data_IF_929028927058
#
_entry.id   IF_929028927058
#
_cell.length_a   1.000
_cell.length_b   1.000
_cell.length_c   1.000
_cell.angle_alpha   90.00
_cell.angle_beta   90.00
_cell.angle_gamma   90.00
#
_symmetry.space_group_name_H-M   'P 1'
#
loop_
_entity.id
_entity.type
_entity.pdbx_description
1 polymer ?
#
# COMPACT_ATOMS: atom_id res chain seq x y z
N UNK A 1 -17.24 -36.40 -5.14
CA UNK A 1 -17.30 -35.91 -4.22
C UNK A 1 -17.29 -34.37 -4.17
N UNK A 2 -18.27 -33.78 -3.21
CA UNK A 2 -18.36 -32.55 -2.54
C UNK A 2 -17.26 -32.01 -2.07
N UNK A 3 -17.36 -30.99 -1.43
CA UNK A 3 -16.20 -30.28 -0.97
C UNK A 3 -16.38 -30.70 0.95
N UNK A 4 -17.68 -30.71 1.17
CA UNK A 4 -17.81 -30.90 2.80
C UNK A 4 -18.05 -32.59 2.63
N UNK A 5 -17.96 -33.48 1.87
CA UNK A 5 -17.65 -34.59 2.08
C UNK A 5 -16.52 -34.91 2.01
N UNK A 6 -15.25 -34.28 1.70
CA UNK A 6 -13.58 -34.17 1.95
C UNK A 6 -13.48 -33.96 3.04
N UNK A 7 -14.00 -32.90 3.80
CA UNK A 7 -13.74 -31.77 4.45
C UNK A 7 -14.13 -33.05 5.90
N UNK A 8 -15.60 -33.91 5.76
CA UNK A 8 -15.84 -34.80 6.66
C UNK A 8 -14.89 -36.12 6.99
N UNK A 9 -14.55 -36.63 5.55
CA UNK A 9 -13.12 -37.75 5.40
C UNK A 9 -12.43 -37.04 6.77
N UNK A 10 -11.93 -35.88 6.63
CA UNK A 10 -10.52 -35.24 7.48
C UNK A 10 -10.99 -35.48 8.51
N UNK A 11 -11.91 -34.63 8.96
CA UNK A 11 -12.76 -34.58 10.28
C UNK A 11 -12.29 -36.22 10.86
N UNK A 12 -12.95 -37.09 10.26
CA UNK A 12 -13.32 -38.97 10.86
C UNK A 12 -11.68 -38.94 10.84
N UNK A 13 -10.95 -39.25 9.94
CA UNK A 13 -9.40 -39.49 10.24
C UNK A 13 -8.61 -38.75 10.73
N UNK A 14 -8.74 -37.62 10.85
CA UNK A 14 -8.05 -37.06 12.35
C UNK A 14 -8.95 -36.40 13.76
N UNK A 15 -10.22 -37.34 13.66
CA UNK A 15 -10.69 -37.27 14.73
C UNK A 15 -11.02 -35.97 15.23
N UNK A 16 -11.14 -35.23 14.60
CA UNK A 16 -11.44 -33.23 15.19
C UNK A 16 -12.73 -33.31 15.49
N UNK A 17 -12.53 -31.93 16.75
CA UNK A 17 -13.79 -32.38 17.42
C UNK A 17 -14.35 -30.44 16.76
N UNK A 18 -13.53 -29.82 16.61
CA UNK A 18 -13.54 -28.46 16.10
C UNK A 18 -13.01 -28.43 14.72
N UNK A 19 -13.64 -27.40 13.78
CA UNK A 19 -12.73 -26.90 12.65
C UNK A 19 -13.11 -25.41 12.45
N UNK A 20 -12.13 -24.47 12.55
CA UNK A 20 -12.00 -23.27 12.40
C UNK A 20 -12.04 -22.76 11.15
N UNK A 21 -12.71 -22.05 10.83
CA UNK A 21 -12.90 -21.48 9.19
C UNK A 21 -12.95 -19.52 9.10
N UNK A 22 -12.54 -18.94 7.91
CA UNK A 22 -12.29 -17.47 8.26
C UNK A 22 -14.01 -16.81 8.31
N UNK A 23 -14.24 -16.55 8.80
CA UNK A 23 -15.53 -16.06 9.49
C UNK A 23 -15.75 -14.86 8.62
N UNK A 24 -14.96 -13.98 8.59
CA UNK A 24 -14.95 -12.17 7.64
C UNK A 24 -14.64 -12.85 5.88
N UNK A 25 -14.29 -14.14 5.61
CA UNK A 25 -14.07 -14.46 4.05
C UNK A 25 -15.80 -15.19 3.69
N UNK A 26 -16.17 -16.09 4.35
CA UNK A 26 -17.25 -16.78 4.59
C UNK A 26 -18.50 -15.90 4.51
N UNK A 27 -19.21 -16.50 3.36
CA UNK A 27 -20.83 -15.77 3.38
C UNK A 27 -21.04 -16.60 4.52
N UNK A 28 -22.55 -15.83 5.47
CA UNK A 28 -23.95 -16.65 6.46
C UNK A 28 -24.04 -17.58 6.22
N UNK A 29 -24.42 -17.58 3.95
CA UNK A 29 -25.04 -18.99 4.50
C UNK A 29 -24.55 -20.14 4.23
N UNK A 30 -22.80 -19.76 3.52
CA UNK A 30 -22.24 -20.71 3.55
C UNK A 30 -21.86 -21.37 4.39
N UNK A 31 -21.59 -20.64 5.85
CA UNK A 31 -21.20 -20.99 6.86
C UNK A 31 -22.35 -21.50 7.81
N UNK A 32 -23.70 -21.18 8.09
CA UNK A 32 -25.03 -21.92 8.15
C UNK A 32 -24.99 -23.23 7.66
N UNK A 33 -24.73 -23.65 5.98
CA UNK A 33 -25.01 -24.78 5.69
C UNK A 33 -23.59 -25.69 5.74
N UNK A 34 -22.62 -25.03 6.08
CA UNK A 34 -21.20 -25.63 6.61
C UNK A 34 -21.68 -26.45 8.12
N UNK A 35 -22.48 -25.65 8.80
CA UNK A 35 -22.75 -25.93 10.24
C UNK A 35 -23.81 -27.43 10.00
N UNK A 36 -24.82 -27.28 9.46
CA UNK A 36 -25.68 -28.28 8.95
C UNK A 36 -24.66 -29.78 8.48
N UNK A 37 -23.87 -29.67 7.78
CA UNK A 37 -23.08 -30.79 6.98
C UNK A 37 -21.90 -31.53 7.13
N UNK A 38 -21.50 -30.56 8.30
CA UNK A 38 -19.99 -30.98 8.48
C UNK A 38 -20.15 -31.84 10.46
N UNK A 39 -19.42 -32.99 10.13
CA UNK A 39 -19.34 -33.44 11.59
C UNK A 39 -18.57 -33.09 12.77
N UNK A 40 -17.84 -31.88 12.83
CA UNK A 40 -17.55 -30.80 13.68
C UNK A 40 -18.10 -29.51 14.03
N UNK A 41 -17.84 -29.20 15.30
CA UNK A 41 -18.14 -27.94 15.82
C UNK A 41 -17.13 -26.79 14.67
N UNK A 42 -18.30 -25.93 13.95
CA UNK A 42 -17.75 -24.75 13.45
C UNK A 42 -17.24 -23.65 14.27
N UNK A 43 -15.96 -23.29 14.21
CA UNK A 43 -15.57 -21.65 15.10
C UNK A 43 -14.79 -21.03 14.48
N UNK A 44 -15.13 -19.72 14.21
CA UNK A 44 -14.85 -18.40 13.70
C UNK A 44 -12.93 -18.49 14.35
N UNK A 45 -12.49 -18.04 13.48
CA UNK A 45 -11.02 -18.33 13.56
C UNK A 45 -10.57 -16.90 12.53
N UNK A 46 -9.20 -16.44 13.08
CA UNK A 46 -8.64 -15.66 11.99
C UNK A 46 -7.40 -15.88 11.72
N UNK A 47 -7.01 -17.26 11.03
CA UNK A 47 -5.63 -17.20 10.98
C UNK A 47 -4.53 -16.27 10.03
N UNK A 48 -4.84 -14.92 9.77
CA UNK A 48 -4.24 -13.60 9.51
C UNK A 48 -3.04 -13.62 10.23
N UNK A 49 -3.08 -13.93 11.41
CA UNK A 49 -1.63 -13.55 12.46
C UNK A 49 -0.67 -14.51 11.86
N UNK A 50 -1.04 -15.67 11.60
CA UNK A 50 0.42 -16.47 10.84
C UNK A 50 0.76 -16.16 9.85
N UNK A 51 -0.05 -14.83 8.83
CA UNK A 51 0.68 -14.19 7.61
C UNK A 51 1.37 -12.63 8.29
N UNK A 52 1.29 -12.77 9.61
CA UNK A 52 2.09 -11.54 9.88
C UNK A 52 3.58 -11.23 9.77
N UNK A 53 4.16 -12.53 9.68
CA UNK A 53 5.78 -12.65 9.73
C UNK A 53 5.68 -13.62 8.72
N UNK A 54 6.84 -12.64 7.57
CA UNK A 54 6.70 -13.46 5.85
C UNK A 54 7.63 -14.43 6.28
N UNK A 55 7.96 -15.77 5.58
CA UNK A 55 9.06 -16.60 5.53
C UNK A 55 9.99 -15.82 4.73
N UNK A 56 11.53 -16.13 4.52
CA UNK A 56 12.33 -15.64 3.48
C UNK A 56 12.15 -15.90 2.56
N UNK A 57 11.37 -16.62 1.57
CA UNK A 57 10.39 -16.77 0.02
C UNK A 57 9.91 -15.82 0.28
N UNK A 58 8.63 -15.89 0.97
CA UNK A 58 7.50 -14.85 0.67
C UNK A 58 8.30 -13.30 0.68
N UNK A 59 9.46 -12.38 1.65
CA UNK A 59 10.05 -11.98 1.58
C UNK A 59 10.46 -11.43 0.31
N UNK A 60 11.19 -12.71 -0.42
CA UNK A 60 12.09 -12.03 -1.71
C UNK A 60 10.97 -12.19 -3.06
N UNK A 61 9.66 -12.78 -2.84
CA UNK A 61 8.60 -12.69 -3.52
C UNK A 61 8.25 -10.86 -3.48
N UNK A 62 7.82 -10.50 -2.07
CA UNK A 62 7.31 -9.26 -2.32
C UNK A 62 8.36 -8.38 -2.68
N UNK A 63 9.69 -8.61 -2.83
CA UNK A 63 10.90 -8.00 -3.02
C UNK A 63 10.97 -7.74 -4.56
N UNK A 64 10.68 -8.80 -5.22
CA UNK A 64 10.34 -9.03 -6.75
C UNK A 64 8.89 -8.06 -6.94
N UNK A 65 8.11 -8.47 -6.31
CA UNK A 65 6.74 -7.25 -6.66
C UNK A 65 7.02 -5.91 -6.64
N UNK A 66 7.76 -5.81 -5.31
CA UNK A 66 8.06 -3.97 -5.41
C UNK A 66 9.15 -3.35 -6.41
N UNK A 67 10.11 -4.30 -6.90
CA UNK A 67 11.36 -4.33 -8.18
C UNK A 67 10.23 -4.32 -9.17
N UNK A 68 9.49 -4.26 -9.21
CA UNK A 68 8.35 -4.19 -10.75
C UNK A 68 7.80 -2.89 -10.28
N UNK A 69 7.50 -3.03 -9.54
CA UNK A 69 6.24 -1.01 -9.43
C UNK A 69 7.58 -0.27 -9.26
N UNK A 70 8.78 -0.66 -8.23
CA UNK A 70 10.22 0.61 -8.95
C UNK A 70 10.48 1.01 -10.09
N UNK A 71 10.52 -0.20 -10.91
CA UNK A 71 11.00 -0.03 -12.59
C UNK A 71 9.57 0.61 -13.12
N UNK A 72 8.05 0.60 -12.49
CA UNK A 72 7.25 1.34 -13.04
C UNK A 72 7.10 2.77 -13.04
N UNK A 73 7.55 2.37 -11.63
CA UNK A 73 7.40 4.20 -11.12
C UNK A 73 8.83 4.99 -12.16
N UNK A 74 9.92 4.78 -12.51
CA UNK A 74 11.05 5.28 -13.16
C UNK A 74 10.39 5.43 -14.87
N UNK A 75 9.92 4.08 -14.79
CA UNK A 75 9.21 4.75 -16.73
C UNK A 75 8.45 5.35 -16.86
N UNK A 76 7.00 5.51 -16.11
CA UNK A 76 5.70 6.47 -15.74
C UNK A 76 6.25 7.60 -15.60
N UNK A 77 7.59 8.32 -15.04
CA UNK A 77 7.79 9.10 -14.35
C UNK A 77 8.43 10.11 -15.79
N UNK A 78 8.85 8.79 -16.88
CA UNK A 78 9.58 9.49 -18.10
C UNK A 78 8.62 9.82 -18.97
N UNK A 79 7.38 9.07 -19.06
CA UNK A 79 6.43 8.74 -19.72
C UNK A 79 5.38 10.32 -19.64
N UNK A 80 5.14 10.73 -18.56
CA UNK A 80 4.03 11.77 -18.09
C UNK A 80 3.99 12.95 -19.16
N UNK A 81 3.31 13.76 -19.56
CA UNK A 81 3.86 14.56 -20.44
C UNK A 81 2.29 15.28 -20.17
N UNK A 82 2.32 16.85 -19.89
CA UNK A 82 0.98 17.71 -20.12
C UNK A 82 0.12 17.16 -21.42
N UNK A 83 -1.03 17.26 -21.26
CA UNK A 83 -1.82 16.97 -22.24
C UNK A 83 -2.61 15.50 -22.30
N UNK A 84 -1.67 14.75 -21.59
CA UNK A 84 -2.53 13.01 -21.47
C UNK A 84 -3.75 13.12 -20.22
N UNK A 85 -4.52 12.16 -20.75
CA UNK A 85 -5.37 12.13 -19.44
C UNK A 85 -4.79 10.87 -17.69
N UNK A 86 -5.42 10.77 -17.07
CA UNK A 86 -5.09 10.02 -15.98
C UNK A 86 -4.93 8.92 -15.92
N UNK A 87 -6.32 8.30 -17.10
CA UNK A 87 -6.60 6.98 -17.74
C UNK A 87 -5.51 6.37 -18.92
N UNK A 88 -4.94 7.36 -19.21
CA UNK A 88 -3.70 7.05 -20.33
C UNK A 88 -2.75 6.50 -19.44
N UNK A 89 -1.70 7.83 -18.43
CA UNK A 89 -0.73 7.13 -17.74
C UNK A 89 -1.25 6.11 -16.68
N UNK A 90 -2.35 5.83 -16.53
CA UNK A 90 -2.60 4.09 -15.36
C UNK A 90 -2.11 3.62 -16.78
N UNK A 91 -2.86 3.21 -17.83
CA UNK A 91 -2.69 2.16 -18.99
C UNK A 91 -1.19 1.41 -19.00
N UNK A 92 -0.41 2.68 -19.08
CA UNK A 92 0.80 2.85 -19.41
C UNK A 92 1.58 2.33 -18.46
N UNK A 93 1.35 2.42 -17.07
CA UNK A 93 1.98 1.96 -15.92
C UNK A 93 1.65 0.86 -15.92
N UNK A 94 0.44 0.41 -15.92
CA UNK A 94 -0.03 -1.00 -16.11
C UNK A 94 0.24 -1.81 -17.20
N UNK A 95 0.68 -1.85 -18.32
CA UNK A 95 0.94 -2.46 -19.08
C UNK A 95 2.28 -2.97 -19.18
N UNK A 96 3.29 -1.72 -18.71
CA UNK A 96 4.85 -1.77 -18.43
C UNK A 96 5.13 -2.97 -17.41
N UNK A 97 4.12 -2.82 -16.31
CA UNK A 97 4.47 -3.40 -14.91
C UNK A 97 4.11 -5.25 -15.60
N UNK A 98 2.76 -5.12 -15.98
CA UNK A 98 2.35 -6.82 -16.59
C UNK A 98 3.87 -7.25 -17.49
N UNK A 99 4.70 -6.49 -18.45
CA UNK A 99 5.95 -6.32 -19.45
C UNK A 99 7.20 -6.99 -18.80
N UNK A 100 7.24 -6.43 -17.32
CA UNK A 100 8.10 -6.60 -16.50
C UNK A 100 7.79 -7.62 -15.20
N UNK A 101 6.65 -8.55 -15.51
CA UNK A 101 6.66 -9.95 -15.32
C UNK A 101 5.67 -10.33 -14.20
N UNK A 102 4.66 -8.52 -14.24
CA UNK A 102 3.34 -8.71 -13.09
C UNK A 102 2.58 -9.54 -13.43
N UNK A 103 1.90 -10.54 -12.70
CA UNK A 103 0.72 -11.12 -12.74
C UNK A 103 -0.95 -10.02 -13.57
N UNK A 104 -0.31 -8.85 -12.81
CA UNK A 104 -1.83 -8.14 -12.55
C UNK A 104 -1.41 -6.82 -11.53
N UNK A 105 -2.24 -5.95 -11.64
CA UNK A 105 -1.66 -4.77 -10.05
C UNK A 105 -2.00 -5.36 -8.75
N UNK A 106 -1.53 -5.16 -7.98
CA UNK A 106 -2.18 -5.26 -6.64
C UNK A 106 -3.91 -4.62 -6.72
N UNK A 107 -3.82 -3.70 -6.57
CA UNK A 107 -5.58 -3.03 -7.14
C UNK A 107 -5.33 -2.09 -7.92
N UNK A 108 -6.63 -1.57 -8.16
CA UNK A 108 -6.58 -0.28 -9.05
C UNK A 108 -5.98 0.79 -9.04
N UNK A 109 -5.13 1.17 -9.92
CA UNK A 109 -4.22 1.94 -10.31
C UNK A 109 -5.00 3.48 -9.81
N UNK A 110 -4.12 4.62 -8.42
CA UNK A 110 -4.80 5.19 -8.47
C UNK A 110 -3.49 6.78 -9.37
N UNK A 111 -4.02 7.16 -10.06
CA UNK A 111 -3.43 8.54 -10.67
C UNK A 111 -4.86 9.87 -10.50
N UNK A 112 -4.01 10.47 -9.58
CA UNK A 112 -4.36 11.71 -9.29
C UNK A 112 -3.84 13.11 -9.52
N UNK A 113 -4.20 14.41 -10.47
CA UNK A 113 -3.52 15.33 -10.84
C UNK A 113 -4.22 16.75 -10.21
N UNK A 114 -3.89 17.83 -9.63
CA UNK A 114 -3.93 18.50 -9.58
C UNK A 114 -4.90 19.17 -8.24
N UNK A 115 -6.06 19.39 -8.23
CA UNK A 115 -6.62 19.11 -7.26
C UNK A 115 -7.44 17.95 -6.75
N UNK A 116 -7.59 16.54 -8.26
CA UNK A 116 -8.05 15.25 -7.73
C UNK A 116 -6.87 14.96 -6.81
N UNK A 117 -5.72 15.52 -6.88
CA UNK A 117 -4.67 14.81 -5.47
C UNK A 117 -5.16 14.95 -4.04
N UNK A 118 -6.30 15.61 -4.05
CA UNK A 118 -6.56 15.78 -2.76
C UNK A 118 -7.62 14.92 -2.28
N UNK A 119 -8.09 13.78 -3.16
CA UNK A 119 -9.06 12.12 -2.98
C UNK A 119 -7.76 11.55 -2.99
N UNK A 120 -7.98 10.99 -1.84
CA UNK A 120 -7.01 10.14 -1.35
C UNK A 120 -7.02 8.45 -2.24
N UNK A 121 -8.01 8.58 -2.43
CA UNK A 121 -8.41 7.39 -3.09
C UNK A 121 -8.80 7.40 -4.81
N UNK A 122 -8.24 8.35 -5.37
CA UNK A 122 -8.94 9.15 -6.41
C UNK A 122 -8.15 8.47 -8.03
N UNK A 123 -9.05 7.28 -7.58
CA UNK A 123 -9.17 6.77 -9.23
C UNK A 123 -8.47 7.28 -10.37
N UNK A 124 -7.91 6.75 -11.28
CA UNK A 124 -8.00 7.38 -12.80
C UNK A 124 -9.19 7.89 -14.10
N UNK A 125 -9.26 8.76 -14.30
CA UNK A 125 -10.35 9.61 -14.66
C UNK A 125 -9.88 10.46 -16.28
N UNK A 126 -10.89 10.96 -16.58
CA UNK A 126 -10.72 11.64 -18.01
C UNK A 126 -9.98 12.63 -18.04
N UNK A 127 -9.81 13.63 -16.62
CA UNK A 127 -9.19 14.76 -16.36
C UNK A 127 -7.67 14.70 -17.04
N UNK A 128 -7.24 15.43 -18.05
CA UNK A 128 -6.11 16.06 -18.89
C UNK A 128 -4.88 16.99 -17.71
N UNK A 129 -3.89 15.81 -17.66
CA UNK A 129 -2.88 16.64 -16.67
C UNK A 129 -2.28 18.12 -17.13
N UNK A 130 -2.29 19.19 -16.77
CA UNK A 130 -1.51 20.22 -16.78
C UNK A 130 -0.23 20.15 -15.97
N UNK A 131 0.72 20.97 -17.09
CA UNK A 131 2.10 21.38 -16.61
C UNK A 131 2.11 22.13 -15.35
N UNK A 132 2.99 22.02 -14.35
CA UNK A 132 3.10 22.40 -13.13
C UNK A 132 1.96 21.76 -12.03
N UNK A 133 1.17 21.25 -12.43
CA UNK A 133 0.12 20.22 -11.43
C UNK A 133 1.48 18.78 -10.89
N UNK A 134 1.25 18.37 -9.37
CA UNK A 134 1.56 17.68 -8.85
C UNK A 134 0.81 16.73 -9.24
N UNK A 135 0.91 15.09 -9.75
CA UNK A 135 0.52 14.22 -9.79
C UNK A 135 0.47 12.91 -9.22
N UNK A 136 -0.24 12.16 -8.23
CA UNK A 136 -0.34 11.38 -7.20
C UNK A 136 -0.56 10.13 -8.02
N UNK A 137 0.39 8.94 -8.21
CA UNK A 137 0.43 7.84 -8.71
C UNK A 137 -0.09 6.45 -7.19
N UNK A 138 -0.30 5.70 -6.99
CA UNK A 138 -0.74 5.02 -6.24
C UNK A 138 -0.70 3.57 -7.02
N UNK A 139 0.11 2.50 -6.63
CA UNK A 139 0.12 1.46 -7.82
C UNK A 139 1.06 0.56 -7.26
N UNK A 140 1.04 -0.94 -7.76
CA UNK A 140 1.44 -2.06 -7.24
C UNK A 140 1.18 -3.44 -8.22
N UNK A 141 2.03 -3.83 -8.14
CA UNK A 141 1.92 -5.45 -8.68
C UNK A 141 2.21 -6.43 -8.29
N UNK A 142 1.18 -7.11 -8.19
CA UNK A 142 1.08 -8.78 -8.03
C UNK A 142 2.48 -10.06 -8.66
N UNK A 143 2.84 -10.15 -7.82
CA UNK A 143 4.20 -11.41 -8.42
C UNK A 143 4.04 -12.46 -7.97
N UNK A 144 4.07 -13.90 -8.01
CA UNK A 144 3.96 -15.11 -7.51
C UNK A 144 2.79 -15.01 -6.40
N UNK A 145 1.62 -14.30 -6.45
CA UNK A 145 0.91 -14.15 -5.69
C UNK A 145 0.61 -12.97 -4.65
N UNK A 146 1.99 -12.39 -4.77
CA UNK A 146 2.29 -11.66 -3.28
C UNK A 146 2.32 -10.03 -3.99
N UNK A 147 2.12 -8.82 -3.15
CA UNK A 147 1.49 -7.51 -3.71
C UNK A 147 2.53 -6.82 -3.76
N UNK A 148 2.66 -5.67 -4.09
CA UNK A 148 3.39 -4.84 -3.76
C UNK A 148 2.60 -3.66 -3.75
N UNK A 149 2.96 -2.22 -3.12
CA UNK A 149 2.07 -0.89 -2.67
C UNK A 149 3.40 0.12 -3.10
N UNK A 150 3.13 1.25 -3.62
CA UNK A 150 3.67 2.40 -3.68
C UNK A 150 2.82 3.15 -4.48
N UNK A 151 3.17 4.79 -3.51
CA UNK A 151 3.23 6.25 -3.68
C UNK A 151 4.22 6.92 -3.92
N UNK A 152 4.04 7.29 -5.39
CA UNK A 152 4.61 8.56 -5.77
C UNK A 152 3.79 9.98 -5.91
N UNK A 153 4.63 11.18 -5.41
CA UNK A 153 3.87 12.46 -6.36
C UNK A 153 4.57 13.18 -7.20
N UNK A 154 4.51 13.27 -8.02
CA UNK A 154 5.16 13.75 -9.16
C UNK A 154 4.97 15.40 -9.58
N UNK A 155 5.78 15.94 -9.99
CA UNK A 155 5.91 17.31 -10.22
C UNK A 155 5.65 17.54 -11.63
N UNK A 156 4.25 17.39 -12.74
CA UNK A 156 4.03 17.19 -14.34
C UNK A 156 5.53 18.77 -15.08
N UNK A 157 6.31 18.12 -15.23
CA UNK A 157 7.07 19.49 -15.88
C UNK A 157 6.54 20.04 -17.37
N UNK A 158 7.38 21.13 -17.21
CA UNK A 158 6.58 22.76 -18.15
C UNK A 158 7.19 23.66 -18.64
N UNK A 159 7.30 24.35 -19.56
CA UNK A 159 8.29 25.44 -19.24
C UNK A 159 7.87 26.79 -18.32
N UNK A 160 9.25 27.11 -17.22
CA UNK A 160 9.27 27.63 -16.45
C UNK A 160 8.78 27.35 -15.14
N UNK A 161 8.18 25.66 -15.54
CA UNK A 161 7.87 24.87 -13.65
C UNK A 161 9.22 24.27 -12.92
N UNK A 162 9.09 24.84 -11.80
CA UNK A 162 9.87 24.26 -10.51
C UNK A 162 9.42 23.40 -9.48
N UNK A 163 9.96 22.64 -8.80
CA UNK A 163 9.52 22.02 -7.41
C UNK A 163 8.74 23.45 -6.75
N UNK A 164 10.11 24.18 -6.43
CA UNK A 164 10.19 25.17 -5.19
C UNK A 164 9.27 26.14 -5.35
N UNK A 165 8.84 26.82 -6.63
CA UNK A 165 7.91 27.46 -6.92
C UNK A 165 6.27 27.20 -6.76
N UNK A 166 6.04 25.31 -6.87
CA UNK A 166 4.61 25.34 -6.45
C UNK A 166 4.12 25.06 -4.93
N UNK A 167 2.87 25.55 -5.22
CA UNK A 167 1.94 25.99 -3.81
C UNK A 167 2.81 24.72 -3.03
N UNK A 168 2.17 23.61 -3.48
CA UNK A 168 2.37 22.59 -2.45
C UNK A 168 3.68 21.47 -1.67
N UNK A 169 4.81 22.74 -2.13
CA UNK A 169 6.36 22.38 -2.20
C UNK A 169 6.31 21.83 -0.75
N UNK A 170 6.32 22.88 0.19
CA UNK A 170 5.84 23.14 1.30
C UNK A 170 5.44 21.59 2.32
N UNK A 171 4.10 21.23 1.52
CA UNK A 171 3.09 20.09 1.86
C UNK A 171 4.02 18.97 1.50
N UNK A 172 4.61 18.95 0.62
CA UNK A 172 5.66 17.74 0.11
C UNK A 172 6.33 17.39 1.02
N UNK A 173 7.39 18.38 1.78
CA UNK A 173 8.41 18.29 3.12
C UNK A 173 8.04 17.85 3.90
N UNK A 174 7.41 18.44 4.42
CA UNK A 174 6.05 17.64 5.75
C UNK A 174 6.12 16.23 5.52
N UNK A 175 5.17 15.82 4.46
CA UNK A 175 4.85 14.50 4.48
C UNK A 175 6.39 13.60 4.08
N UNK A 176 7.28 14.17 3.37
CA UNK A 176 8.35 13.49 3.69
C UNK A 176 9.08 13.34 4.78
N UNK A 177 9.35 14.26 5.38
CA UNK A 177 9.23 14.43 7.01
C UNK A 177 8.85 13.40 7.43
N UNK A 178 7.24 13.38 7.23
CA UNK A 178 6.51 12.59 8.01
C UNK A 178 6.89 10.92 8.02
N UNK A 179 7.31 10.41 6.74
CA UNK A 179 7.58 9.19 6.19
C UNK A 179 8.52 9.14 6.68
N UNK A 180 9.44 10.01 6.86
CA UNK A 180 11.19 9.20 7.24
C UNK A 180 11.44 9.02 8.56
N UNK A 181 10.65 9.83 9.34
CA UNK A 181 10.14 10.15 10.93
C UNK A 181 9.71 8.66 11.50
N UNK A 182 8.58 8.20 10.42
CA UNK A 182 7.88 6.87 10.56
C UNK A 182 8.77 5.75 10.66
N UNK A 183 9.38 5.37 9.14
CA UNK A 183 10.33 4.79 9.28
C UNK A 183 11.55 4.73 9.94
N UNK A 184 11.96 6.00 10.24
CA UNK A 184 12.87 5.82 11.54
C UNK A 184 12.50 5.09 12.95
N UNK A 185 11.43 4.87 13.15
CA UNK A 185 10.79 4.31 14.09
C UNK A 185 10.22 3.30 14.01
N UNK A 186 10.67 2.58 12.98
CA UNK A 186 10.39 1.18 13.11
C UNK A 186 11.61 0.45 13.28
N UNK A 187 11.26 -0.60 14.26
CA UNK A 187 12.12 -1.67 14.83
C UNK A 187 11.60 -2.66 15.88
N UNK A 188 12.43 -3.57 15.64
CA UNK A 188 11.63 -4.59 16.84
C UNK A 188 11.31 -4.53 17.60
N UNK A 189 10.01 -4.54 18.65
CA UNK A 189 9.47 -4.29 20.40
C UNK A 189 9.08 -2.69 20.35
N UNK A 190 8.64 -2.18 19.11
CA UNK A 190 8.34 -0.74 18.88
C UNK A 190 6.50 -1.00 18.58
N UNK A 191 5.71 -0.51 19.07
CA UNK A 191 4.06 -0.85 18.83
C UNK A 191 4.15 -0.37 17.52
N UNK A 192 2.91 -0.54 16.49
CA UNK A 192 2.24 -0.03 15.35
C UNK A 192 1.69 1.51 15.40
N UNK A 193 1.33 1.91 16.37
CA UNK A 193 0.71 2.63 16.86
C UNK A 193 1.82 4.05 17.09
N UNK A 194 2.72 3.43 17.74
CA UNK A 194 4.09 4.39 18.10
C UNK A 194 4.66 5.03 16.59
N UNK A 195 4.61 4.30 15.70
CA UNK A 195 5.12 4.44 14.39
C UNK A 195 4.65 5.44 13.53
N UNK A 196 2.62 5.34 14.37
CA UNK A 196 1.77 5.89 13.27
C UNK A 196 1.95 7.29 13.98
N UNK A 197 2.20 7.40 15.54
CA UNK A 197 2.27 8.37 16.05
C UNK A 197 3.20 9.80 15.49
N UNK A 198 4.88 8.78 15.22
CA UNK A 198 5.52 9.44 14.51
C UNK A 198 5.30 10.22 13.47
N UNK A 199 4.68 10.06 12.05
CA UNK A 199 4.24 10.78 11.09
C UNK A 199 3.04 11.93 11.66
N UNK A 200 2.53 11.15 12.40
CA UNK A 200 1.12 12.00 12.78
C UNK A 200 1.77 13.03 13.18
N UNK A 201 2.48 13.28 14.59
CA UNK A 201 2.89 14.91 15.03
C UNK A 201 3.48 15.42 14.53
N UNK A 202 4.62 15.28 13.31
CA UNK A 202 4.82 16.18 11.98
C UNK A 202 3.80 16.70 11.54
N UNK A 203 3.27 15.95 11.04
CA UNK A 203 1.79 16.61 9.91
C UNK A 203 1.06 17.65 10.73
N UNK A 204 0.95 17.57 12.13
CA UNK A 204 -0.22 17.92 13.52
C UNK A 204 0.60 19.48 14.13
N UNK A 205 1.90 19.16 13.82
CA UNK A 205 3.17 20.29 14.30
C UNK A 205 2.81 21.25 13.18
N UNK A 206 3.07 20.77 12.00
CA UNK A 206 3.21 21.73 11.05
C UNK A 206 1.67 22.30 10.59
N UNK A 207 0.36 21.87 11.03
CA UNK A 207 -0.63 22.81 10.75
C UNK A 207 -1.87 21.51 10.27
N UNK A 208 -1.28 20.75 9.96
CA UNK A 208 -1.74 19.93 8.77
C UNK A 208 -2.77 18.53 9.36
N UNK A 209 -2.61 18.50 10.89
CA UNK A 209 -2.99 17.32 10.98
C UNK A 209 -4.82 16.82 10.89
N UNK A 210 -5.48 17.98 10.86
CA UNK A 210 -7.00 17.55 10.43
C UNK A 210 -7.03 17.19 8.62
N UNK A 211 -5.95 17.34 7.97
CA UNK A 211 -5.63 17.07 6.75
C UNK A 211 -5.34 15.24 6.85
N UNK A 212 -4.93 14.78 7.10
CA UNK A 212 -4.03 13.46 7.53
C UNK A 212 -5.11 12.53 8.26
N UNK A 213 -6.20 12.23 6.98
CA UNK A 213 -7.32 11.14 7.59
C UNK A 213 -7.00 9.71 7.26
N UNK A 214 -6.00 9.22 7.29
CA UNK A 214 -5.82 7.83 7.52
C UNK A 214 -4.87 7.33 7.98
N UNK A 215 -4.54 6.02 8.31
CA UNK A 215 -3.51 5.35 8.65
C UNK A 215 -2.10 5.68 8.19
N UNK A 216 -1.31 5.40 9.35
CA UNK A 216 0.46 5.60 8.08
C UNK A 216 0.47 4.41 7.28
N UNK A 217 -0.18 3.10 7.73
CA UNK A 217 -0.06 2.44 6.87
C UNK A 217 -0.55 0.68 7.27
N UNK A 218 -0.05 0.00 6.59
CA UNK A 218 -0.71 -1.53 7.15
C UNK A 218 0.21 -2.13 6.57
N UNK A 219 -0.33 -3.52 7.31
CA UNK A 219 0.77 -4.96 6.38
C UNK A 219 0.15 -5.34 4.89
N UNK A 220 1.73 -6.04 4.56
CA UNK A 220 1.16 -6.37 2.91
C UNK A 220 1.72 -7.79 3.10
N UNK A 221 1.39 -8.13 2.06
CA UNK A 221 1.75 -9.48 1.62
C UNK A 221 0.65 -10.63 0.54
N UNK A 222 0.48 -11.72 0.23
CA UNK A 222 -0.96 -12.24 0.02
C UNK A 222 -1.77 -10.97 -0.75
N UNK A 223 -2.38 -10.39 0.16
CA UNK A 223 -3.02 -9.45 -0.21
C UNK A 223 -2.60 -7.98 0.16
N UNK A 224 -3.15 -6.96 -0.34
CA UNK A 224 -2.61 -5.44 -0.24
C UNK A 224 -2.41 -5.03 0.77
N UNK A 225 -4.22 -4.98 1.50
CA UNK A 225 -4.10 -4.60 3.30
C UNK A 225 -4.75 -6.45 3.74
N UNK A 226 -3.45 -6.74 4.65
CA UNK A 226 -3.21 -7.10 5.96
C UNK A 226 -3.09 -6.21 7.43
N UNK A 227 -3.02 -7.40 8.36
CA UNK A 227 -2.96 -6.54 9.97
C UNK A 227 -1.62 -7.21 10.16
N UNK A 228 -0.60 -6.67 10.82
CA UNK A 228 -1.38 -4.82 11.70
C UNK A 228 -1.43 -3.84 10.83
N UNK A 229 -1.57 -3.02 11.51
CA UNK A 229 -1.33 -1.33 10.33
C UNK A 229 -0.84 -0.55 11.30
N UNK A 230 0.03 0.36 11.13
CA UNK A 230 0.25 1.74 11.42
C UNK A 230 -0.92 2.90 11.83
N UNK A 231 -1.53 2.57 13.08
CA UNK A 231 -2.60 3.37 13.20
C UNK A 231 -2.61 3.69 14.73
N UNK A 232 -3.36 4.88 15.34
CA UNK A 232 -3.23 5.41 16.48
C UNK A 232 -4.49 4.18 17.47
N UNK A 233 -4.61 3.15 17.47
CA UNK A 233 -5.08 1.72 17.99
C UNK A 233 -4.47 0.76 17.62
N UNK A 234 -3.63 0.55 17.05
CA UNK A 234 -2.76 -0.54 16.79
C UNK A 234 -1.83 -0.88 17.47
N UNK A 235 -2.01 -1.56 19.01
CA UNK A 235 -0.81 -1.98 19.67
C UNK A 235 -0.10 -3.29 19.69
N UNK A 236 -0.86 -3.53 18.22
CA UNK A 236 0.70 -4.78 17.90
C UNK A 236 1.92 -4.68 17.64
N UNK A 237 2.94 -5.53 18.38
CA UNK A 237 4.81 -5.22 18.50
C UNK A 237 4.98 -5.59 17.48
N UNK A 238 5.75 -4.97 16.66
CA UNK A 238 6.50 -5.78 15.41
C UNK A 238 8.10 -6.45 15.83
N UNK A 239 7.81 -6.99 14.73
CA UNK A 239 8.66 -8.26 15.06
C UNK A 239 9.12 -8.16 13.62
N UNK A 240 11.00 -9.06 13.39
CA UNK A 240 11.38 -9.44 12.33
C UNK A 240 10.90 -9.92 11.07
N UNK A 241 11.02 -9.64 10.21
CA UNK A 241 9.81 -10.73 9.09
C UNK A 241 8.46 -10.19 8.62
N UNK A 242 7.91 -9.05 9.39
CA UNK A 242 7.08 -8.48 9.17
C UNK A 242 7.36 -7.40 7.97
N UNK A 243 6.00 -7.06 6.79
CA UNK A 243 6.10 -5.85 5.81
C UNK A 243 4.88 -5.32 6.30
N UNK A 244 5.52 -4.17 5.95
CA UNK A 244 3.96 -3.09 6.16
C UNK A 244 4.81 -1.72 5.17
N UNK A 245 3.41 -1.07 5.24
CA UNK A 245 3.39 0.10 3.71
C UNK A 245 3.57 1.39 5.12
N UNK A 246 4.25 2.54 4.70
CA UNK A 246 4.54 3.61 5.42
C UNK A 246 4.51 4.48 4.23
N UNK A 247 2.76 5.07 4.51
CA UNK A 247 2.54 6.17 3.62
C UNK A 247 1.09 7.47 3.98
N UNK A 248 2.73 8.23 5.02
CA UNK A 248 1.62 9.50 5.53
C UNK A 248 0.98 9.94 4.08
N UNK A 249 0.15 11.22 4.17
CA UNK A 249 -0.37 11.75 3.22
C UNK A 249 -1.21 13.16 4.09
N UNK A 250 -0.88 14.15 2.74
CA UNK A 250 -1.70 15.71 3.01
C UNK A 250 -2.49 15.62 2.13
N UNK A 251 -4.09 16.13 2.37
CA UNK A 251 -5.17 16.47 1.18
C UNK A 251 -6.22 17.64 1.72
N UNK A 252 -5.14 18.22 0.37
CA UNK A 252 -5.74 19.97 0.67
C UNK A 252 -7.34 20.06 -0.36
N UNK A 253 -8.53 19.89 0.54
CA UNK A 253 -9.46 19.80 -0.70
C UNK A 253 -9.97 21.24 -1.39
N UNK A 254 -9.50 20.98 -2.92
CA UNK A 254 -9.57 21.89 -4.12
C UNK A 254 -8.34 22.33 -4.58
N UNK A 255 -7.09 22.29 -3.81
CA UNK A 255 -5.81 22.31 -4.09
C UNK A 255 -5.16 21.69 -4.22
N UNK A 256 -5.17 20.34 -3.73
CA UNK A 256 -4.73 18.79 -4.40
C UNK A 256 -4.04 18.23 -2.95
N UNK A 257 -2.94 17.09 -3.19
CA UNK A 257 -2.28 16.66 -1.76
C UNK A 257 -1.05 15.97 -2.37
N UNK A 258 -0.79 15.38 -1.66
CA UNK A 258 0.59 14.81 -1.49
C UNK A 258 0.89 13.45 -0.77
N UNK A 259 1.25 12.48 -1.30
CA UNK A 259 1.51 11.34 -0.60
C UNK A 259 2.61 10.30 -1.23
N UNK A 260 3.45 10.46 -0.09
CA UNK A 260 5.06 9.10 -0.68
C UNK A 260 5.04 8.19 0.73
N UNK A 261 4.72 7.23 -0.45
CA UNK A 261 4.84 5.59 0.41
C UNK A 261 6.19 4.77 0.02
N UNK A 262 6.43 3.36 0.63
CA UNK A 262 7.06 2.65 0.65
C UNK A 262 6.50 1.34 1.35
N UNK A 263 6.76 0.48 0.95
CA UNK A 263 7.24 -0.69 1.81
C UNK A 263 8.43 -1.46 2.70
N UNK A 264 8.20 -1.77 3.91
CA UNK A 264 9.49 -1.93 4.78
C UNK A 264 8.99 -2.82 5.43
N UNK A 265 9.91 -3.68 5.41
CA UNK A 265 10.43 -5.00 6.12
C UNK A 265 11.25 -4.46 7.59
N UNK A 266 10.50 -5.01 8.29
CA UNK A 266 11.04 -5.09 9.60
C UNK A 266 12.46 -6.46 9.76
N UNK A 267 13.23 -5.91 10.08
CA UNK A 267 15.18 -6.31 10.11
C UNK A 267 15.04 -6.27 12.02
N UNK A 268 16.03 -7.25 12.10
CA UNK A 268 16.53 -7.48 13.77
C UNK A 268 17.21 -6.57 14.04
N UNK A 269 18.17 -5.48 12.97
CA UNK A 269 18.51 -4.21 12.83
C UNK A 269 17.54 -3.23 13.08
N UNK A 270 16.50 -3.00 12.41
CA UNK A 270 15.67 -2.01 11.86
C UNK A 270 14.67 -2.27 10.85
N UNK A 271 14.10 -0.69 10.09
CA UNK A 271 13.52 -0.82 9.24
C UNK A 271 14.55 -1.10 7.70
N UNK A 272 14.51 -1.75 6.62
CA UNK A 272 14.87 -1.95 5.34
C UNK A 272 13.79 -1.63 4.61
N UNK A 273 13.73 -0.23 3.28
CA UNK A 273 12.98 0.03 2.70
C UNK A 273 13.02 -0.76 1.05
N UNK A 274 12.00 -1.70 0.79
CA UNK A 274 12.58 -2.17 -0.54
C UNK A 274 12.20 -1.56 -1.70
N UNK A 275 12.28 -0.01 -2.23
CA UNK A 275 12.31 0.63 -3.24
C UNK A 275 13.14 1.23 -3.00
N UNK A 276 13.67 1.58 -4.63
CA UNK A 276 14.77 2.62 -4.89
C UNK A 276 14.94 4.16 -5.31
N UNK A 277 13.32 3.70 -6.16
CA UNK A 277 13.13 5.60 -6.36
C UNK A 277 13.14 6.66 -5.26
N UNK A 278 14.02 7.79 -5.89
CA UNK A 278 13.97 8.89 -4.92
C UNK A 278 12.77 9.19 -4.50
N UNK A 279 12.59 10.21 -3.21
CA UNK A 279 11.33 10.57 -2.29
C UNK A 279 11.20 11.60 -2.79
N UNK A 280 12.34 12.37 -3.19
CA UNK A 280 12.18 14.19 -3.50
C UNK A 280 10.80 14.38 -4.50
N UNK A 281 10.74 15.61 -4.85
CA UNK A 281 10.23 15.62 -5.87
C UNK A 281 10.88 15.74 -7.12
N UNK A 282 10.47 15.14 -8.32
CA UNK A 282 10.51 14.49 -9.74
C UNK A 282 10.00 15.49 -10.31
N UNK A 283 10.43 15.48 -11.07
CA UNK A 283 9.85 16.05 -13.08
C UNK A 283 10.04 15.15 -13.41
N UNK A 284 8.92 15.17 -13.90
CA UNK A 284 7.75 14.13 -15.63
C UNK A 284 9.05 14.41 -16.45
N UNK A 285 9.24 13.24 -17.46
CA UNK A 285 9.61 13.63 -19.06
C UNK A 285 11.00 14.08 -18.54
N UNK A 286 12.09 13.61 -17.25
CA UNK A 286 13.50 13.99 -17.64
C UNK A 286 14.40 12.82 -17.40
N UNK A 287 15.36 11.89 -18.19
CA UNK A 287 16.07 11.44 -18.42
C UNK A 287 16.86 10.60 -17.18
#
# INVERSE_FOLDING_TARGET
>A
NTLTTIVNQIIADEQLQTLGFEGQQVSWETAHRWQSELNAKLVSATPDVLRQIKTPEEVEKIRLASGIADRGAEHIRRFIQAGMSEREIAAELEWFMRQQGAEKTSFDTIVASGWRGALPHGKASDKIVAAGEFVTLDFGALYQGYCSDMTRTLLVNGEGVSAESHPLFNVYQIVLQAQLAAISAIRPGVRCQQVDDAARRVITEAGFGDYFGHNTGHAIGIEVHEDPRFSPRDTTTLQPGMLLTVEPGIYLPGQGGVRIEDVVLVTPQGAEVLYAMPKTVLLTGEA
#
